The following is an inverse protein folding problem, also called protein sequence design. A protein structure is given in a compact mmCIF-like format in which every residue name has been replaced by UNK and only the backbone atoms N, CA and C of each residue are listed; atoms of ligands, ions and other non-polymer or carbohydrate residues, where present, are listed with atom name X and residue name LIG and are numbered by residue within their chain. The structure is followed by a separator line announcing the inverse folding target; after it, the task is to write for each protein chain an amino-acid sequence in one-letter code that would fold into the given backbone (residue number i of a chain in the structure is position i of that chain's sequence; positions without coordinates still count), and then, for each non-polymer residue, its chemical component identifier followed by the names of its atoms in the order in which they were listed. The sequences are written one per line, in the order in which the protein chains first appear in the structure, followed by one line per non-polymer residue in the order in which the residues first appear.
data_IF_974607914063
#
_entry.id   IF_974607914063
#
_cell.length_a   1.000
_cell.length_b   1.000
_cell.length_c   1.000
_cell.angle_alpha   90.00
_cell.angle_beta   90.00
_cell.angle_gamma   90.00
#
_symmetry.space_group_name_H-M   'P 1'
#
loop_
_entity.id
_entity.type
_entity.pdbx_description
1 polymer ?
#
# COMPACT_ATOMS: atom_id res chain seq x y z
N UNK A 1 26.27 -6.17 -10.84
CA UNK A 1 26.41 -7.92 -11.28
C UNK A 1 25.50 -7.96 -12.40
N UNK A 2 25.91 -8.57 -13.29
CA UNK A 2 24.87 -9.50 -14.46
C UNK A 2 23.98 -10.01 -13.37
N UNK A 3 22.70 -10.76 -13.89
CA UNK A 3 21.50 -11.43 -13.81
C UNK A 3 22.12 -13.08 -14.08
N UNK A 4 22.03 -13.30 -13.40
CA UNK A 4 21.93 -15.50 -13.84
C UNK A 4 20.64 -15.30 -15.14
N UNK A 5 20.51 -16.55 -15.47
CA UNK A 5 19.57 -17.03 -16.66
C UNK A 5 18.20 -16.95 -15.96
N UNK A 6 18.09 -17.67 -14.91
CA UNK A 6 16.96 -17.53 -13.87
C UNK A 6 16.24 -16.63 -13.54
N UNK A 7 17.01 -15.30 -13.23
CA UNK A 7 16.83 -14.13 -12.88
C UNK A 7 16.68 -13.12 -13.56
N UNK A 8 17.06 -13.49 -15.29
CA UNK A 8 16.70 -12.45 -16.49
C UNK A 8 15.77 -13.39 -16.80
N UNK A 9 15.36 -14.70 -16.95
CA UNK A 9 13.73 -14.86 -17.25
C UNK A 9 12.49 -14.39 -16.15
N UNK A 10 13.22 -14.63 -15.09
CA UNK A 10 12.46 -13.54 -14.16
C UNK A 10 11.76 -12.37 -14.08
N UNK A 11 13.16 -11.46 -14.95
CA UNK A 11 12.69 -10.04 -14.89
C UNK A 11 11.69 -9.84 -16.38
N UNK A 12 12.26 -11.24 -17.20
CA UNK A 12 11.83 -11.28 -18.86
C UNK A 12 10.14 -11.38 -18.98
N UNK A 13 9.65 -12.06 -17.78
CA UNK A 13 8.52 -12.49 -17.95
C UNK A 13 7.34 -11.79 -18.45
N UNK A 14 5.94 -12.26 -18.86
CA UNK A 14 4.79 -11.13 -19.08
C UNK A 14 4.50 -10.62 -17.72
N UNK A 15 3.95 -9.86 -17.97
CA UNK A 15 3.43 -8.59 -16.67
C UNK A 15 1.78 -8.79 -16.31
N UNK A 16 1.47 -9.23 -17.28
CA UNK A 16 -0.13 -9.75 -17.44
C UNK A 16 -0.45 -11.54 -16.53
N UNK A 17 0.31 -12.05 -15.91
CA UNK A 17 0.36 -13.01 -15.68
C UNK A 17 1.09 -13.34 -14.42
N UNK A 18 0.59 -14.14 -13.37
CA UNK A 18 1.11 -14.25 -12.29
C UNK A 18 2.54 -14.86 -11.97
N UNK A 19 3.28 -14.20 -11.57
CA UNK A 19 5.06 -15.00 -11.57
C UNK A 19 5.23 -15.18 -10.35
N UNK A 20 5.45 -16.32 -9.49
CA UNK A 20 6.24 -17.03 -8.12
C UNK A 20 7.42 -17.40 -8.41
N UNK A 21 8.12 -16.13 -7.34
CA UNK A 21 9.56 -16.76 -7.81
C UNK A 21 10.15 -17.56 -6.18
N UNK A 22 10.61 -18.59 -6.46
CA UNK A 22 11.41 -19.08 -5.16
C UNK A 22 12.80 -18.99 -5.17
N UNK A 23 13.04 -18.53 -4.46
CA UNK A 23 14.85 -18.08 -4.01
C UNK A 23 15.48 -18.54 -2.39
N UNK A 24 15.97 -19.01 -2.33
CA UNK A 24 16.83 -19.30 -0.83
C UNK A 24 17.53 -17.60 -0.53
N UNK A 25 17.78 -17.72 0.61
CA UNK A 25 18.72 -16.47 1.51
C UNK A 25 19.58 -16.17 0.21
N UNK A 26 20.03 -14.97 0.37
CA UNK A 26 21.76 -14.12 -0.57
C UNK A 26 21.43 -14.63 -2.18
N UNK A 27 20.20 -14.90 -2.50
CA UNK A 27 19.78 -15.87 -4.31
C UNK A 27 19.86 -14.36 -5.35
N UNK A 28 19.95 -13.05 -4.47
CA UNK A 28 19.46 -11.92 -5.41
C UNK A 28 18.33 -11.59 -5.49
N UNK A 29 17.29 -12.34 -4.66
CA UNK A 29 15.78 -11.85 -4.66
C UNK A 29 15.32 -10.08 -4.80
N UNK A 30 15.89 -9.25 -3.99
CA UNK A 30 16.14 -8.00 -4.37
C UNK A 30 16.49 -7.54 -5.07
N UNK A 31 17.63 -7.79 -6.55
CA UNK A 31 17.94 -7.49 -7.32
C UNK A 31 16.92 -7.92 -8.45
N UNK A 32 16.61 -8.96 -8.15
CA UNK A 32 15.80 -9.60 -9.17
C UNK A 32 14.56 -8.49 -9.54
N UNK A 33 14.04 -8.18 -8.26
CA UNK A 33 12.91 -7.34 -8.34
C UNK A 33 13.44 -5.98 -8.83
N UNK A 34 14.30 -5.54 -8.17
CA UNK A 34 14.63 -4.11 -8.93
C UNK A 34 15.26 -4.16 -10.66
N UNK A 35 15.79 -5.05 -11.04
CA UNK A 35 15.44 -5.04 -12.61
C UNK A 35 14.49 -5.49 -13.10
N UNK A 36 13.29 -6.00 -12.05
CA UNK A 36 12.11 -6.39 -13.18
C UNK A 36 11.22 -5.06 -12.94
N UNK A 37 11.69 -3.84 -12.33
CA UNK A 37 11.00 -2.94 -11.86
C UNK A 37 11.30 -2.03 -13.29
N UNK A 38 12.50 -1.82 -13.37
CA UNK A 38 13.25 -1.09 -14.63
C UNK A 38 12.74 -1.35 -16.09
N UNK A 39 12.71 -3.06 -16.24
CA UNK A 39 11.86 -3.56 -17.14
C UNK A 39 10.52 -3.48 -17.33
N UNK A 40 9.93 -3.21 -16.69
CA UNK A 40 8.66 -3.08 -16.65
C UNK A 40 8.30 -1.58 -17.41
N UNK A 41 9.48 -0.23 -16.67
CA UNK A 41 8.97 0.59 -17.07
C UNK A 41 9.76 0.72 -18.24
N UNK A 42 10.55 0.50 -18.86
CA UNK A 42 11.51 -0.11 -20.21
C UNK A 42 10.40 -0.71 -21.17
N UNK A 43 9.10 -1.46 -20.84
CA UNK A 43 8.38 -2.01 -21.73
C UNK A 43 7.42 -0.41 -21.33
N UNK A 44 7.43 0.46 -21.28
CA UNK A 44 6.64 1.75 -21.64
C UNK A 44 5.64 1.62 -20.21
N UNK A 45 5.39 0.88 -18.68
CA UNK A 45 4.66 0.93 -18.02
C UNK A 45 5.30 1.96 -17.60
N UNK A 46 3.90 2.70 -16.74
CA UNK A 46 4.65 4.48 -16.10
C UNK A 46 4.84 4.18 -14.53
N UNK A 47 5.72 4.18 -13.97
CA UNK A 47 6.60 3.68 -12.93
C UNK A 47 5.17 4.09 -11.63
N UNK A 48 4.69 5.14 -11.92
CA UNK A 48 2.99 5.30 -11.08
C UNK A 48 1.74 4.34 -10.92
N UNK A 49 2.50 3.34 -11.59
CA UNK A 49 1.58 1.78 -11.90
C UNK A 49 2.49 0.68 -11.49
N UNK A 50 3.21 0.96 -11.19
CA UNK A 50 4.31 -0.53 -10.57
C UNK A 50 3.99 -0.10 -9.20
N UNK A 51 3.93 -0.85 -8.01
CA UNK A 51 3.86 -1.19 -6.92
C UNK A 51 5.00 -2.14 -5.82
N UNK A 52 5.65 -2.02 -4.77
CA UNK A 52 6.79 -2.53 -4.90
C UNK A 52 6.45 -2.68 -3.25
N UNK A 53 5.97 -3.86 -2.45
CA UNK A 53 5.95 -3.49 -1.33
C UNK A 53 7.08 -4.46 -0.89
N UNK A 54 7.37 -4.36 0.64
CA UNK A 54 8.60 -4.61 1.72
C UNK A 54 7.84 -4.75 2.75
N UNK A 55 8.52 -5.76 3.88
CA UNK A 55 7.83 -5.95 5.51
C UNK A 55 8.36 -4.97 6.12
N UNK A 56 9.41 -4.16 5.92
CA UNK A 56 10.42 -3.47 6.70
C UNK A 56 10.38 -1.69 6.06
N UNK A 57 10.39 -1.04 6.90
CA UNK A 57 11.01 0.47 6.07
C UNK A 57 12.06 0.70 5.80
N UNK A 58 13.05 0.03 6.21
CA UNK A 58 14.60 0.02 5.85
C UNK A 58 14.62 -0.88 4.46
N UNK A 59 14.12 -1.80 4.45
CA UNK A 59 13.59 -2.82 3.18
C UNK A 59 13.33 -1.81 1.94
N UNK A 60 12.51 -0.92 2.14
CA UNK A 60 11.55 -0.60 1.54
C UNK A 60 12.75 0.97 0.68
N UNK A 61 13.32 1.33 1.54
CA UNK A 61 14.36 2.40 1.52
C UNK A 61 15.52 1.89 0.65
N UNK A 62 15.71 0.71 0.86
CA UNK A 62 17.04 -0.30 0.51
C UNK A 62 16.26 -0.14 -0.68
N UNK A 63 15.47 -0.74 -1.49
CA UNK A 63 14.72 -1.25 -2.27
C UNK A 63 14.46 0.01 -3.45
N UNK A 64 14.52 1.00 -2.78
CA UNK A 64 13.88 2.43 -3.54
C UNK A 64 15.46 2.96 -4.18
N UNK A 65 16.55 3.26 -3.12
CA UNK A 65 17.53 3.53 -3.73
C UNK A 65 18.20 2.77 -4.76
N UNK A 66 17.94 1.29 -4.78
CA UNK A 66 18.15 0.30 -5.66
C UNK A 66 18.06 0.59 -6.90
N UNK A 67 16.29 0.65 -7.00
CA UNK A 67 15.55 1.06 -8.61
C UNK A 67 15.92 1.94 -8.73
N UNK A 68 15.87 3.17 -8.10
CA UNK A 68 16.76 4.63 -8.44
C UNK A 68 17.78 4.74 -8.85
N UNK A 69 18.80 3.53 -8.80
CA UNK A 69 19.89 3.24 -8.91
C UNK A 69 20.10 2.60 -10.35
N UNK A 70 19.34 1.50 -10.47
CA UNK A 70 18.74 0.76 -11.70
C UNK A 70 18.59 1.18 -13.44
N UNK A 71 17.43 2.68 -12.82
CA UNK A 71 16.46 3.49 -13.79
C UNK A 71 17.44 4.02 -14.47
N UNK A 72 18.90 5.02 -13.23
CA UNK A 72 20.03 5.50 -13.98
C UNK A 72 20.88 4.92 -15.03
N UNK A 73 21.86 3.24 -14.40
CA UNK A 73 22.22 2.90 -15.22
C UNK A 73 21.50 2.45 -16.39
N UNK A 74 20.36 2.27 -16.99
CA UNK A 74 19.44 1.96 -17.96
C UNK A 74 19.05 3.64 -18.60
N UNK A 75 19.48 4.38 -18.76
CA UNK A 75 19.38 5.66 -19.29
C UNK A 75 17.81 5.86 -18.92
N UNK A 76 17.24 5.69 -18.13
CA UNK A 76 15.62 5.71 -17.75
C UNK A 76 15.86 7.18 -16.76
N UNK A 77 15.78 8.19 -17.99
CA UNK A 77 15.43 9.32 -16.68
C UNK A 77 13.94 9.55 -16.28
N UNK A 78 13.44 9.42 -15.32
CA UNK A 78 12.19 9.49 -14.50
C UNK A 78 12.27 11.31 -14.55
N UNK A 79 10.73 12.00 -14.52
CA UNK A 79 10.52 13.50 -14.32
C UNK A 79 10.82 13.26 -12.87
N UNK A 80 11.37 14.28 -12.31
CA UNK A 80 11.29 14.29 -10.58
C UNK A 80 10.50 14.38 -10.03
N UNK A 81 9.01 14.99 -10.75
CA UNK A 81 7.52 14.48 -9.88
C UNK A 81 7.26 12.91 -9.88
N UNK A 82 7.86 12.02 -10.85
CA UNK A 82 7.77 10.64 -11.11
C UNK A 82 8.51 9.68 -9.81
N UNK A 83 9.75 11.00 -9.65
CA UNK A 83 10.56 10.01 -8.73
C UNK A 83 9.95 9.98 -7.07
N UNK A 84 8.89 11.66 -6.83
CA UNK A 84 8.70 11.14 -5.54
C UNK A 84 7.62 10.97 -5.25
N UNK A 85 6.99 9.90 -6.75
CA UNK A 85 5.48 9.05 -6.38
C UNK A 85 5.89 7.49 -6.89
N UNK A 86 6.77 7.39 -6.78
CA UNK A 86 7.32 5.92 -6.83
C UNK A 86 6.74 5.16 -5.63
N UNK A 87 5.89 4.19 -5.93
CA UNK A 87 5.40 3.70 -4.91
C UNK A 87 5.71 2.34 -4.58
N UNK A 88 7.00 2.22 -4.03
CA UNK A 88 7.72 1.54 -3.08
C UNK A 88 7.73 1.69 -1.47
N UNK A 89 6.99 0.85 -1.26
CA UNK A 89 6.70 1.32 0.16
C UNK A 89 6.80 -0.29 1.18
N UNK A 90 6.60 0.13 2.58
CA UNK A 90 5.92 -1.32 3.37
C UNK A 90 4.57 -1.34 2.92
N UNK A 91 4.00 -2.30 3.32
CA UNK A 91 2.28 -2.91 2.81
C UNK A 91 1.76 -1.98 3.86
N UNK A 92 2.04 -1.50 5.05
CA UNK A 92 1.45 -0.51 5.79
C UNK A 92 1.62 1.23 5.23
N UNK A 93 2.41 1.44 4.64
CA UNK A 93 2.82 3.15 3.84
C UNK A 93 2.24 2.68 2.84
N UNK A 94 1.98 1.64 2.01
CA UNK A 94 1.07 1.32 0.93
C UNK A 94 -0.46 1.94 1.55
N UNK A 95 -1.25 0.87 2.67
CA UNK A 95 -2.27 1.48 2.85
C UNK A 95 -2.45 2.35 3.10
N UNK A 96 -1.85 2.65 4.20
CA UNK A 96 -1.92 4.72 4.66
C UNK A 96 -2.05 5.25 3.19
N UNK A 97 -1.06 5.35 2.60
CA UNK A 97 -1.04 6.26 1.53
C UNK A 97 -2.55 6.03 0.50
N UNK A 98 -3.05 4.73 0.48
CA UNK A 98 -4.23 4.65 -0.20
C UNK A 98 -5.13 5.48 0.44
N UNK A 99 -5.32 5.06 1.90
CA UNK A 99 -6.60 5.48 2.71
C UNK A 99 -6.60 7.25 2.74
N UNK A 100 -5.16 7.77 2.37
CA UNK A 100 -5.06 9.36 2.81
C UNK A 100 -5.69 9.76 1.17
N UNK A 101 -5.57 9.24 -0.08
CA UNK A 101 -6.07 9.48 -1.54
C UNK A 101 -7.31 9.04 -1.17
N UNK A 102 -7.93 8.45 -0.98
CA UNK A 102 -9.28 7.45 -1.49
C UNK A 102 -10.04 7.17 -0.44
N UNK A 103 -9.76 7.52 1.15
CA UNK A 103 -10.57 7.24 2.64
C UNK A 103 -11.65 8.50 2.35
N UNK A 104 -12.23 9.63 2.03
CA UNK A 104 -12.88 10.35 2.34
C UNK A 104 -13.84 9.60 1.44
N UNK A 105 -13.86 8.72 0.77
CA UNK A 105 -15.15 8.29 -0.89
C UNK A 105 -15.83 7.13 0.57
N UNK A 106 -15.04 6.61 1.48
CA UNK A 106 -15.68 5.80 2.58
C UNK A 106 -15.99 6.37 4.21
N UNK A 107 -15.98 7.76 4.13
CA UNK A 107 -16.24 8.13 5.69
C UNK A 107 -14.96 8.35 6.58
N UNK A 108 -13.58 8.15 5.74
CA UNK A 108 -12.47 8.42 6.36
C UNK A 108 -12.08 10.17 6.61
N UNK A 109 -11.66 10.53 7.39
CA UNK A 109 -10.78 11.78 7.63
C UNK A 109 -10.30 11.95 6.46
N UNK A 110 -9.43 13.18 6.33
CA UNK A 110 -8.74 13.75 5.18
C UNK A 110 -7.00 13.22 5.25
N UNK A 111 -7.11 13.24 6.68
CA UNK A 111 -6.03 12.41 7.45
C UNK A 111 -5.74 11.39 8.58
N UNK A 112 -5.94 10.52 8.56
CA UNK A 112 -6.07 9.10 9.40
C UNK A 112 -5.18 9.05 9.85
N UNK A 113 -5.34 8.47 11.45
CA UNK A 113 -3.51 8.37 11.84
C UNK A 113 -4.13 7.49 12.19
N UNK A 114 -2.90 6.34 12.40
CA UNK A 114 -2.94 5.14 13.26
C UNK A 114 -2.79 5.17 14.98
N UNK A 115 -3.91 4.64 15.35
CA UNK A 115 -3.76 4.55 16.87
C UNK A 115 -3.15 3.69 17.47
N UNK A 116 -2.02 4.05 18.59
CA UNK A 116 -1.21 3.63 19.38
C UNK A 116 -1.88 3.08 19.99
N UNK A 117 -1.25 2.00 20.98
CA UNK A 117 -1.84 0.98 22.37
C UNK A 117 -2.48 2.35 22.93
N UNK A 118 -1.59 3.27 23.65
CA UNK A 118 -1.86 4.30 24.40
C UNK A 118 -2.95 5.01 24.11
N UNK A 119 -3.34 5.18 23.00
CA UNK A 119 -4.29 6.02 22.26
C UNK A 119 -5.56 5.20 22.50
N UNK A 120 -5.30 3.93 22.51
CA UNK A 120 -6.62 2.93 22.74
C UNK A 120 -7.08 2.46 24.01
N UNK A 121 -5.93 2.66 25.00
CA UNK A 121 -6.24 2.78 26.12
C UNK A 121 -6.64 4.25 26.91
N UNK A 122 -6.51 5.53 26.25
CA UNK A 122 -7.06 6.59 26.51
C UNK A 122 -8.72 6.13 26.30
N UNK A 123 -8.52 6.02 25.03
CA UNK A 123 -10.13 6.15 25.00
C UNK A 123 -10.83 5.39 25.32
N UNK A 124 -10.49 3.97 25.69
CA UNK A 124 -11.13 3.13 26.33
C UNK A 124 -11.40 3.50 27.96
N UNK A 125 -10.05 4.19 28.59
CA UNK A 125 -10.47 4.99 29.82
C UNK A 125 -11.72 5.94 30.05
N UNK A 126 -11.55 6.72 28.91
CA UNK A 126 -12.48 7.86 28.71
C UNK A 126 -13.87 7.65 28.38
N UNK A 127 -13.87 6.05 27.42
CA UNK A 127 -15.66 6.05 27.66
C UNK A 127 -15.84 5.19 28.79
N UNK A 128 -15.34 4.24 29.67
CA UNK A 128 -15.67 3.95 30.56
C UNK A 128 -15.74 4.46 32.03
N UNK A 129 -14.95 6.02 32.25
CA UNK A 129 -15.67 6.98 32.81
C UNK A 129 -16.94 7.32 32.57
N UNK A 130 -17.46 8.13 31.49
CA UNK A 130 -18.67 8.31 30.96
C UNK A 130 -19.64 7.55 31.07
N UNK A 131 -19.28 6.14 31.07
CA UNK A 131 -20.51 4.75 31.21
C UNK A 131 -20.58 4.86 32.29
N UNK A 132 -19.40 4.99 33.16
CA UNK A 132 -19.59 4.75 34.86
C UNK A 132 -20.02 5.76 35.62
N UNK A 133 -19.96 7.53 35.53
CA UNK A 133 -20.62 8.55 35.48
C UNK A 133 -21.78 8.99 35.20
N UNK A 134 -22.60 8.05 34.31
CA UNK A 134 -23.70 8.21 33.97
C UNK A 134 -24.72 6.73 34.03
N UNK A 135 -24.95 6.44 34.80
CA UNK A 135 -25.89 5.58 35.92
C UNK A 135 -27.28 5.39 34.98
N UNK A 136 -27.80 6.32 34.69
CA UNK A 136 -28.94 6.22 33.37
C UNK A 136 -28.81 6.78 31.98
N UNK A 137 -27.76 6.01 31.19
CA UNK A 137 -27.98 6.25 29.81
C UNK A 137 -29.13 6.50 29.08
N UNK A 138 -30.70 7.34 29.15
CA UNK A 138 -31.80 6.67 28.24
C UNK A 138 -31.28 6.22 26.89
N UNK A 139 -31.46 5.05 26.75
CA UNK A 139 -30.95 4.28 25.35
C UNK A 139 -31.54 4.60 24.40
N UNK A 140 -31.92 5.72 24.23
CA UNK A 140 -32.15 6.65 22.61
C UNK A 140 -30.73 6.11 21.71
N UNK A 141 -29.95 4.86 21.86
CA UNK A 141 -29.40 4.97 20.91
C UNK A 141 -29.56 4.01 19.81
N UNK A 142 -30.15 4.19 19.05
CA UNK A 142 -29.78 4.12 17.67
C UNK A 142 -28.59 3.58 17.10
N UNK A 143 -27.53 2.90 16.90
CA UNK A 143 -26.61 1.79 16.69
C UNK A 143 -26.36 3.42 15.30
N UNK A 144 -25.39 4.22 15.35
CA UNK A 144 -25.26 4.59 14.21
C UNK A 144 -24.18 3.85 13.53
N UNK A 145 -25.18 3.26 12.86
CA UNK A 145 -24.54 2.17 11.95
C UNK A 145 -23.10 2.47 10.79
N UNK A 146 -22.65 3.71 10.89
CA UNK A 146 -21.26 4.32 10.09
C UNK A 146 -20.16 4.57 11.46
N UNK A 147 -20.05 4.85 12.59
CA UNK A 147 -18.93 5.10 13.37
C UNK A 147 -18.11 4.35 14.10
N UNK A 148 -18.59 3.03 14.24
CA UNK A 148 -17.32 1.87 15.11
C UNK A 148 -16.73 1.14 13.72
N UNK A 149 -15.52 1.79 13.18
CA UNK A 149 -14.72 0.77 12.50
C UNK A 149 -14.13 -0.23 12.93
N UNK A 150 -14.93 -1.88 13.02
CA UNK A 150 -14.85 -2.72 13.72
C UNK A 150 -13.89 -3.68 12.25
N UNK A 151 -12.90 -3.84 12.51
CA UNK A 151 -12.18 -4.58 11.48
C UNK A 151 -12.40 -6.15 10.94
N UNK A 152 -13.45 -6.24 11.54
CA UNK A 152 -13.50 -8.02 12.08
C UNK A 152 -15.24 -8.18 10.86
N UNK A 153 -15.44 -7.50 10.71
CA UNK A 153 -17.15 -7.29 10.19
C UNK A 153 -16.74 -7.28 8.22
N UNK A 154 -17.32 -7.95 7.87
CA UNK A 154 -17.48 -8.27 6.22
C UNK A 154 -17.95 -6.44 5.61
N UNK A 155 -18.73 -5.87 6.25
CA UNK A 155 -18.91 -4.58 5.45
C UNK A 155 -17.20 -3.79 5.12
N UNK A 156 -16.59 -3.94 6.30
CA UNK A 156 -14.89 -3.01 6.05
C UNK A 156 -14.68 -3.53 5.08
N UNK A 157 -14.44 -5.17 5.44
CA UNK A 157 -13.52 -5.59 4.07
C UNK A 157 -14.25 -5.48 2.56
N UNK A 158 -15.64 -5.32 2.34
CA UNK A 158 -16.30 -5.26 1.23
C UNK A 158 -16.11 -3.99 0.88
N UNK A 159 -16.19 -2.63 1.66
CA UNK A 159 -15.72 -1.44 1.51
C UNK A 159 -13.59 -1.29 1.14
N UNK A 160 -12.82 -2.07 2.06
CA UNK A 160 -12.01 -2.29 1.02
C UNK A 160 -11.58 -2.54 -0.58
N UNK A 161 -12.90 -3.55 -0.65
CA UNK A 161 -12.86 -4.56 -2.20
C UNK A 161 -13.44 -3.76 -3.08
N UNK A 162 -14.42 -2.47 -1.97
CA UNK A 162 -14.99 -1.26 -3.08
C UNK A 162 -13.61 -0.27 -3.48
N UNK A 163 -12.96 -0.06 -2.32
CA UNK A 163 -11.93 0.71 -2.93
C UNK A 163 -10.73 0.57 -4.24
N UNK A 164 -10.57 -0.87 -3.73
CA UNK A 164 -10.14 -1.84 -4.98
C UNK A 164 -10.80 -2.12 -6.47
N UNK A 165 -11.86 -1.96 -5.65
CA UNK A 165 -13.05 -2.08 -7.41
C UNK A 165 -13.10 -0.80 -7.76
N UNK A 166 -12.72 0.63 -7.25
CA UNK A 166 -12.75 1.84 -8.06
C UNK A 166 -11.31 2.30 -8.46
N UNK A 167 -10.39 2.18 -7.85
CA UNK A 167 -9.56 1.65 -8.86
C UNK A 167 -9.08 1.20 -9.95
N UNK A 168 -9.53 -0.25 -9.99
CA UNK A 168 -9.65 -0.89 -11.17
C UNK A 168 -10.46 -0.41 -12.11
N UNK A 169 -11.33 0.38 -12.05
CA UNK A 169 -12.24 0.76 -13.01
C UNK A 169 -11.67 2.55 -13.00
N UNK A 170 -10.93 2.57 -12.35
CA UNK A 170 -10.48 4.06 -12.90
C UNK A 170 -9.40 4.03 -13.97
N UNK A 171 -9.08 3.07 -14.74
CA UNK A 171 -7.81 3.04 -15.51
C UNK A 171 -8.28 2.97 -17.13
N UNK A 172 -9.61 3.20 -17.09
CA UNK A 172 -10.53 3.76 -18.32
C UNK A 172 -10.33 5.19 -18.27
N UNK A 173 -10.02 5.89 -19.67
CA UNK A 173 -10.70 7.26 -20.10
C UNK A 173 -11.59 7.20 -20.86
N UNK A 174 -12.70 7.94 -20.63
CA UNK A 174 -13.52 8.11 -21.46
C UNK A 174 -13.86 9.51 -21.12
N UNK A 175 -13.34 10.70 -22.37
CA UNK A 175 -13.89 11.00 -23.12
C UNK A 175 -15.50 11.43 -23.55
#
# INVERSE_FOLDING_TARGET
MPLNPQQQRAVAAPHDQPLKIIAGAGTGKTETLAARYVELVRQGIAPERIVLLTFTEDAAAEMRARVMLRLSEAGLELPSHALLHLWISTFHGFAMRLLQEYGFTVGLPPNPRVLTDDDQQEIWQSIREIVEGQPQIETGYVPLEHTAYRWDTDETWNKALAVVGALRRGGGSTA
#
